data_IF_680013964938
#
_entry.id   IF_680013964938
#
_cell.length_a   1.000
_cell.length_b   1.000
_cell.length_c   1.000
_cell.angle_alpha   90.00
_cell.angle_beta   90.00
_cell.angle_gamma   90.00
#
_symmetry.space_group_name_H-M   'P 1'
#
loop_
_entity.id
_entity.type
_entity.pdbx_description
1 polymer ?
#
# COMPACT_ATOMS: atom_id res chain seq x y z
N UNK A 1 0.11 21.96 -83.10
CA UNK A 1 -0.14 21.89 -81.77
C UNK A 1 -1.14 21.10 -81.16
N UNK A 2 -0.64 19.84 -80.61
CA UNK A 2 -0.06 20.04 -78.99
C UNK A 2 -1.63 20.35 -78.25
N UNK A 3 -1.69 19.52 -76.86
CA UNK A 3 -1.42 19.40 -75.96
C UNK A 3 -2.28 17.51 -75.33
N UNK A 4 -1.21 16.72 -75.27
CA UNK A 4 -1.98 15.66 -74.73
C UNK A 4 -2.39 15.71 -72.83
N UNK A 5 -3.38 15.15 -72.61
CA UNK A 5 -3.63 15.59 -71.12
C UNK A 5 -3.19 14.08 -70.05
N UNK A 6 -2.16 14.29 -69.98
CA UNK A 6 -1.85 13.02 -68.75
C UNK A 6 -2.58 13.29 -67.85
N UNK A 7 -3.42 12.41 -67.26
CA UNK A 7 -4.26 11.68 -66.27
C UNK A 7 -3.00 11.69 -65.30
N UNK A 8 -2.85 12.22 -64.12
CA UNK A 8 -2.05 11.52 -62.63
C UNK A 8 -2.74 10.37 -62.48
N UNK A 9 -1.46 8.89 -62.18
CA UNK A 9 -2.02 7.50 -61.94
C UNK A 9 -2.57 7.84 -60.41
N UNK A 10 -3.75 7.94 -59.97
CA UNK A 10 -4.11 7.79 -58.79
C UNK A 10 -3.50 6.30 -58.04
N UNK A 11 -2.15 5.83 -57.18
CA UNK A 11 -1.50 5.29 -56.69
C UNK A 11 -2.02 4.53 -55.76
N UNK A 12 -2.78 3.58 -55.20
CA UNK A 12 -3.76 3.09 -53.86
C UNK A 12 -2.33 3.30 -53.02
N UNK A 13 -3.12 4.04 -52.28
CA UNK A 13 -2.29 4.63 -50.82
C UNK A 13 -2.37 3.33 -50.07
N UNK A 14 -1.23 2.81 -49.96
CA UNK A 14 -1.25 1.04 -48.73
C UNK A 14 -1.38 1.75 -47.63
N UNK A 15 -2.69 1.42 -47.09
CA UNK A 15 -2.34 1.68 -45.54
C UNK A 15 -1.63 0.96 -44.56
N UNK A 16 -0.71 1.31 -44.15
CA UNK A 16 0.31 0.60 -42.97
C UNK A 16 -1.09 -0.65 -42.47
N UNK A 17 -1.12 -1.99 -42.72
CA UNK A 17 -1.22 -2.89 -41.32
C UNK A 17 -0.96 -2.67 -40.15
N UNK A 18 -1.83 -2.53 -38.77
CA UNK A 18 -1.75 -2.35 -37.95
C UNK A 18 -1.24 -3.46 -37.65
N UNK A 19 0.21 -4.02 -37.17
CA UNK A 19 0.44 -5.30 -36.85
C UNK A 19 -0.35 -5.25 -35.09
N UNK A 20 -1.96 -6.43 -35.09
CA UNK A 20 -2.01 -6.83 -33.62
C UNK A 20 -0.73 -7.45 -32.78
N UNK A 21 -0.01 -6.77 -32.37
CA UNK A 21 1.07 -7.43 -31.51
C UNK A 21 0.26 -8.25 -30.26
N UNK A 22 -0.02 -9.26 -31.12
CA UNK A 22 -0.25 -10.32 -29.47
C UNK A 22 0.89 -10.44 -28.89
N UNK A 23 0.90 -10.03 -27.84
CA UNK A 23 1.89 -10.65 -26.90
C UNK A 23 2.25 -11.74 -26.93
N UNK A 24 3.14 -12.07 -27.02
CA UNK A 24 3.96 -13.39 -26.77
C UNK A 24 3.16 -14.13 -25.45
N UNK A 25 2.78 -15.49 -25.75
CA UNK A 25 2.08 -16.60 -24.71
C UNK A 25 2.85 -16.71 -23.96
N UNK A 26 4.28 -16.81 -23.95
CA UNK A 26 5.36 -16.57 -22.90
C UNK A 26 5.19 -15.27 -22.05
N UNK A 27 5.28 -14.16 -22.78
CA UNK A 27 5.59 -12.92 -22.17
C UNK A 27 4.10 -12.80 -21.17
N UNK A 28 2.76 -13.45 -21.58
CA UNK A 28 1.62 -12.87 -20.61
C UNK A 28 1.56 -14.02 -19.39
N UNK A 29 2.45 -15.36 -19.60
CA UNK A 29 1.96 -16.52 -18.92
C UNK A 29 3.27 -15.86 -17.66
N UNK A 30 4.47 -14.89 -18.20
CA UNK A 30 5.77 -14.77 -17.19
C UNK A 30 4.79 -13.25 -15.87
N UNK A 31 4.40 -12.67 -16.93
CA UNK A 31 3.66 -11.11 -16.32
C UNK A 31 2.51 -11.79 -15.49
N UNK A 32 1.32 -12.66 -15.45
CA UNK A 32 0.86 -13.38 -14.44
C UNK A 32 1.28 -14.15 -13.63
N UNK A 33 1.98 -14.45 -13.80
CA UNK A 33 3.31 -15.54 -12.68
C UNK A 33 4.17 -14.42 -11.73
N UNK A 34 4.49 -13.82 -12.11
CA UNK A 34 4.76 -12.17 -11.11
C UNK A 34 3.74 -11.59 -10.29
N UNK A 35 2.50 -11.22 -10.84
CA UNK A 35 1.81 -10.83 -10.45
C UNK A 35 1.10 -11.60 -9.48
N UNK A 36 0.82 -13.10 -9.82
CA UNK A 36 0.33 -13.98 -8.59
C UNK A 36 1.42 -13.82 -7.48
N UNK A 37 2.91 -13.80 -7.77
CA UNK A 37 3.55 -14.13 -6.49
C UNK A 37 3.96 -12.22 -6.22
N UNK A 38 3.90 -11.13 -6.74
CA UNK A 38 3.68 -9.87 -6.05
C UNK A 38 2.91 -10.17 -4.97
N UNK A 39 1.27 -10.62 -5.48
CA UNK A 39 -0.08 -10.25 -4.71
C UNK A 39 0.04 -11.44 -3.21
N UNK A 40 1.27 -12.30 -3.31
CA UNK A 40 1.22 -13.57 -2.43
C UNK A 40 2.13 -13.05 -1.46
N UNK A 41 3.11 -11.77 -1.71
CA UNK A 41 4.05 -11.46 -1.19
C UNK A 41 2.69 -10.36 -0.33
N UNK A 42 2.60 -9.74 -0.73
CA UNK A 42 1.53 -8.36 0.15
C UNK A 42 0.60 -9.40 0.82
N UNK A 43 0.36 -10.77 0.40
CA UNK A 43 -0.72 -11.62 1.68
C UNK A 43 0.40 -12.07 2.61
N UNK A 44 1.50 -12.52 2.18
CA UNK A 44 2.27 -13.11 3.73
C UNK A 44 2.96 -11.94 4.20
N UNK A 45 2.79 -11.00 4.04
CA UNK A 45 3.49 -9.99 4.95
C UNK A 45 2.39 -9.67 6.14
N UNK A 46 1.39 -10.60 6.38
CA UNK A 46 0.66 -11.45 7.59
C UNK A 46 -0.04 -10.35 7.35
N UNK A 47 -1.17 -10.82 8.52
CA UNK A 47 -2.20 -10.17 9.07
C UNK A 47 -1.64 -9.53 9.95
N UNK A 48 -0.98 -8.69 9.54
CA UNK A 48 0.29 -7.57 10.45
C UNK A 48 -0.78 -6.39 10.86
N UNK A 49 -2.00 -6.66 10.90
CA UNK A 49 -3.10 -5.45 11.21
C UNK A 49 -3.59 -5.93 12.18
N UNK A 50 -3.47 -6.84 13.31
CA UNK A 50 -4.02 -7.44 14.35
C UNK A 50 -3.52 -6.27 15.53
N UNK A 51 -4.64 -5.88 15.52
CA UNK A 51 -4.82 -5.08 17.37
C UNK A 51 -4.41 -6.11 18.61
N UNK A 52 -3.40 -5.71 19.31
CA UNK A 52 -3.62 -6.59 20.87
C UNK A 52 -4.96 -6.56 21.16
N UNK A 53 -5.53 -7.88 21.70
CA UNK A 53 -6.51 -7.87 22.31
C UNK A 53 -6.73 -7.08 23.78
N UNK A 54 -5.46 -7.52 24.93
CA UNK A 54 -5.03 -6.93 26.20
C UNK A 54 -4.47 -5.64 25.56
N UNK A 55 -4.64 -4.53 25.01
CA UNK A 55 -4.07 -3.33 24.53
C UNK A 55 -4.16 -2.80 25.61
N UNK A 56 -5.86 -2.49 26.03
CA UNK A 56 -6.23 -1.25 26.49
C UNK A 56 -5.70 -1.81 28.17
N UNK A 57 -5.77 -3.09 28.54
CA UNK A 57 -5.44 -3.36 29.66
C UNK A 57 -3.85 -3.24 30.20
N UNK A 58 -3.35 -3.48 29.36
CA UNK A 58 -1.70 -2.74 29.53
C UNK A 58 -1.84 -1.29 28.93
N UNK A 59 -2.32 -0.84 28.54
CA UNK A 59 -1.91 0.77 28.97
C UNK A 59 -2.61 1.26 30.12
N UNK A 60 -4.64 1.02 30.37
CA UNK A 60 -4.81 1.29 31.45
C UNK A 60 -3.95 0.83 33.08
N UNK A 61 -2.88 -0.19 32.82
CA UNK A 61 -2.02 -0.17 34.08
C UNK A 61 -0.75 0.70 34.36
N UNK A 62 -0.66 1.98 32.83
CA UNK A 62 0.42 2.91 33.28
C UNK A 62 -0.01 4.05 34.08
N UNK A 63 1.27 4.01 35.56
CA UNK A 63 1.27 5.23 36.54
C UNK A 63 1.27 6.53 36.20
N UNK A 64 0.66 7.39 36.36
CA UNK A 64 1.32 8.66 36.58
C UNK A 64 0.75 9.74 34.96
N UNK A 65 -0.07 8.75 34.78
CA UNK A 65 -1.48 9.35 33.22
C UNK A 65 -2.70 9.44 33.92
N UNK A 66 -3.23 10.71 33.67
CA UNK A 66 -5.27 10.90 33.38
C UNK A 66 -5.49 10.15 32.56
N UNK A 67 -6.67 9.40 32.56
CA UNK A 67 -7.55 8.57 31.88
C UNK A 67 -7.72 8.56 30.47
N UNK A 68 -7.83 10.00 30.56
CA UNK A 68 -8.13 11.31 28.83
C UNK A 68 -7.10 10.25 28.24
N UNK A 69 -6.01 10.72 29.06
CA UNK A 69 -4.56 10.69 28.34
C UNK A 69 -4.61 9.18 27.20
N UNK A 70 -4.99 8.69 28.82
CA UNK A 70 -4.23 7.05 28.18
C UNK A 70 -5.20 6.40 26.91
N UNK A 71 -6.84 7.19 27.29
CA UNK A 71 -7.72 6.59 26.21
C UNK A 71 -7.82 7.00 24.65
N UNK A 72 -7.03 8.79 24.96
CA UNK A 72 -6.63 8.87 23.35
C UNK A 72 -5.61 8.62 23.18
N UNK A 73 -4.49 7.93 23.58
CA UNK A 73 -3.25 7.50 23.50
C UNK A 73 -3.89 5.76 23.05
N UNK A 74 -4.93 4.83 23.18
CA UNK A 74 -5.49 3.94 23.13
C UNK A 74 -6.32 4.12 21.31
N UNK A 75 -7.06 5.00 21.52
CA UNK A 75 -7.26 5.39 20.20
C UNK A 75 -6.34 5.92 18.86
N UNK A 76 -5.34 6.25 19.02
CA UNK A 76 -4.28 6.11 18.16
C UNK A 76 -3.46 5.55 17.70
N UNK A 77 -3.46 4.44 18.65
CA UNK A 77 -2.68 2.78 18.41
C UNK A 77 -3.89 1.71 17.60
N UNK A 78 -5.18 2.05 18.14
CA UNK A 78 -6.04 1.66 17.43
C UNK A 78 -6.03 1.21 15.82
N UNK A 79 -5.66 2.72 15.23
CA UNK A 79 -5.93 3.68 13.84
C UNK A 79 -4.08 2.97 13.42
N UNK A 80 -3.26 2.56 14.49
CA UNK A 80 -1.96 2.34 14.12
C UNK A 80 -1.75 1.30 14.57
N UNK A 81 -2.06 0.03 14.00
CA UNK A 81 -1.47 -1.49 14.73
C UNK A 81 -0.37 -2.35 14.47
N UNK A 82 0.72 -1.75 13.68
CA UNK A 82 1.77 -2.13 13.88
C UNK A 82 2.40 -1.02 14.91
N UNK A 83 2.25 0.11 14.91
CA UNK A 83 2.25 0.86 16.64
C UNK A 83 1.80 -0.08 17.84
N UNK A 84 0.83 0.06 17.79
CA UNK A 84 0.17 -0.50 18.83
C UNK A 84 0.88 -1.85 19.14
N UNK A 85 1.29 -3.05 17.77
CA UNK A 85 2.38 -4.24 18.48
C UNK A 85 3.42 -3.93 19.15
N UNK A 86 4.07 -2.35 18.19
CA UNK A 86 5.64 -2.43 18.74
C UNK A 86 6.00 -2.46 20.29
N UNK A 87 4.63 -1.33 20.35
CA UNK A 87 4.09 -0.66 21.83
C UNK A 87 3.90 -2.00 23.12
N UNK A 88 3.23 -2.65 22.52
CA UNK A 88 3.19 -4.48 23.65
C UNK A 88 4.43 -4.76 24.06
N UNK A 89 5.51 -4.70 22.65
CA UNK A 89 7.02 -5.19 22.73
C UNK A 89 7.78 -4.13 23.68
N UNK A 90 7.53 -3.35 24.46
CA UNK A 90 8.08 -2.17 25.43
C UNK A 90 8.40 -2.64 26.56
N UNK A 91 9.43 -2.62 27.29
CA UNK A 91 9.32 -2.62 28.31
C UNK A 91 8.38 -1.66 29.27
N UNK A 92 7.69 -1.54 30.66
CA UNK A 92 6.60 -0.56 31.33
C UNK A 92 7.04 0.50 31.52
N UNK A 93 8.97 0.93 31.42
CA UNK A 93 9.40 2.39 31.56
C UNK A 93 9.61 3.04 30.23
N UNK A 94 9.66 2.26 28.98
CA UNK A 94 9.33 2.49 27.95
C UNK A 94 8.31 2.99 27.08
N UNK A 95 6.98 1.61 27.58
CA UNK A 95 5.33 2.28 27.35
C UNK A 95 5.09 3.86 28.17
N UNK A 96 5.58 3.85 29.17
CA UNK A 96 5.57 5.30 29.61
C UNK A 96 6.00 6.67 28.91
N UNK A 97 7.59 6.43 28.90
CA UNK A 97 8.08 7.31 27.69
C UNK A 97 7.19 7.99 26.36
N UNK A 98 7.17 6.32 25.61
CA UNK A 98 5.72 6.49 24.61
C UNK A 98 3.98 7.37 24.73
N UNK A 99 3.82 7.10 25.93
CA UNK A 99 2.56 7.90 26.43
C UNK A 99 2.79 9.11 26.51
N UNK A 100 4.19 9.47 27.47
CA UNK A 100 4.31 10.79 27.42
C UNK A 100 4.60 11.81 26.26
N UNK A 101 5.46 11.32 25.46
CA UNK A 101 5.79 12.14 24.40
C UNK A 101 4.67 12.02 23.63
N UNK A 102 3.75 10.96 23.33
CA UNK A 102 2.21 11.78 22.69
C UNK A 102 1.41 12.84 23.87
N UNK A 103 1.14 12.83 24.74
CA UNK A 103 0.77 13.43 25.39
C UNK A 103 1.20 14.80 25.47
N UNK A 104 2.48 15.35 25.90
CA UNK A 104 3.55 16.34 25.34
C UNK A 104 2.41 16.83 23.88
N UNK A 105 2.80 16.23 22.39
CA UNK A 105 2.07 16.48 21.59
C UNK A 105 0.93 16.94 20.73
N UNK A 106 -0.62 16.37 22.08
CA UNK A 106 -1.42 16.51 21.51
C UNK A 106 -2.21 17.36 22.60
N UNK A 107 -1.75 17.51 23.97
CA UNK A 107 -2.50 17.98 24.65
C UNK A 107 -1.41 19.03 25.55
#
# INVERSE_FOLDING_TARGET
>A
MLVSLVTPKHHPKKKAKIKHIVEDPLVITLKDGFKLVAEALVKSSGDDDDIPDDLWDVISTLPDFEEEHLAHYYAHLLDNPKTARAFMKLTKINKSVWVSRYAKKNF
#
